data_IF_264961276922
#
_entry.id   IF_264961276922
#
_cell.length_a   1.000
_cell.length_b   1.000
_cell.length_c   1.000
_cell.angle_alpha   90.00
_cell.angle_beta   90.00
_cell.angle_gamma   90.00
#
_symmetry.space_group_name_H-M   'P 1'
#
loop_
_entity.id
_entity.type
_entity.pdbx_description
1 polymer ?
#
# COMPACT_ATOMS: atom_id res chain seq x y z
N UNK A 1 51.47 -5.73 10.00
CA UNK A 1 50.39 -6.42 9.55
C UNK A 1 48.80 -6.81 9.86
N UNK A 2 48.68 -5.35 11.30
CA UNK A 2 47.37 -5.61 11.60
C UNK A 2 46.40 -5.05 11.32
N UNK A 3 46.62 -4.08 10.34
CA UNK A 3 45.48 -3.03 9.74
C UNK A 3 44.96 -4.02 8.69
N UNK A 4 45.29 -4.67 7.88
CA UNK A 4 44.26 -5.40 6.72
C UNK A 4 43.04 -6.56 6.94
N UNK A 5 43.13 -6.55 8.64
CA UNK A 5 41.88 -6.95 8.65
C UNK A 5 40.81 -5.90 8.85
N UNK A 6 40.86 -4.78 9.38
CA UNK A 6 39.89 -3.76 9.65
C UNK A 6 38.96 -3.97 8.16
N UNK A 7 39.56 -3.65 7.22
CA UNK A 7 38.81 -3.99 5.52
C UNK A 7 38.45 -4.87 5.55
N UNK A 8 38.43 -5.85 5.72
CA UNK A 8 38.07 -7.42 5.26
C UNK A 8 36.30 -7.47 6.11
N UNK A 9 36.51 -6.53 7.65
CA UNK A 9 35.56 -7.01 8.60
C UNK A 9 34.33 -5.93 7.95
N UNK A 10 34.93 -4.72 6.90
CA UNK A 10 33.49 -3.72 6.38
C UNK A 10 32.74 -4.84 5.30
N UNK A 11 33.44 -5.31 4.79
CA UNK A 11 33.08 -6.01 3.74
C UNK A 11 32.02 -6.95 3.92
N UNK A 12 31.65 -7.43 5.39
CA UNK A 12 30.33 -8.17 5.97
C UNK A 12 29.61 -7.92 6.46
N UNK A 13 29.20 -6.33 6.25
CA UNK A 13 28.13 -6.39 6.24
C UNK A 13 27.00 -6.25 5.05
N UNK A 14 25.77 -7.27 5.24
CA UNK A 14 24.99 -7.37 4.29
C UNK A 14 24.31 -6.16 4.17
N UNK A 15 24.05 -5.23 3.43
CA UNK A 15 23.14 -4.08 3.07
C UNK A 15 22.01 -4.82 3.12
N UNK A 16 21.11 -4.90 4.10
CA UNK A 16 20.03 -5.52 3.83
C UNK A 16 18.83 -4.69 3.65
N UNK A 17 19.25 -4.38 2.74
CA UNK A 17 17.80 -3.57 1.69
C UNK A 17 16.57 -4.09 2.22
N UNK A 18 15.72 -3.45 3.37
CA UNK A 18 14.36 -4.11 3.64
C UNK A 18 13.45 -3.88 2.46
N UNK A 19 13.27 -4.31 1.20
CA UNK A 19 12.21 -3.89 0.51
C UNK A 19 11.71 -5.38 0.86
N UNK A 20 10.33 -4.65 1.63
CA UNK A 20 9.10 -5.86 1.76
C UNK A 20 8.66 -6.12 0.60
N UNK A 21 8.89 -7.17 0.17
CA UNK A 21 7.77 -7.97 -0.80
C UNK A 21 6.89 -8.22 -0.51
N UNK A 22 5.77 -7.63 -1.53
CA UNK A 22 4.12 -7.87 -1.50
C UNK A 22 3.39 -8.38 -2.61
N UNK A 23 2.74 -9.89 -2.17
CA UNK A 23 2.16 -10.43 -3.12
C UNK A 23 1.25 -11.21 -3.12
N UNK A 24 0.23 -10.34 -3.59
CA UNK A 24 -1.42 -10.80 -3.79
C UNK A 24 -1.32 -12.21 -4.28
N UNK A 25 -1.84 -13.08 -3.45
CA UNK A 25 -2.51 -14.54 -4.00
C UNK A 25 -3.68 -14.69 -3.83
N UNK A 26 -4.58 -15.17 -4.97
CA UNK A 26 -5.96 -15.50 -4.84
C UNK A 26 -6.86 -14.66 -3.73
N UNK A 27 -6.74 -15.47 -2.54
CA UNK A 27 -7.59 -15.05 -1.21
C UNK A 27 -6.77 -14.57 0.24
N UNK A 28 -5.14 -14.49 -0.21
CA UNK A 28 -4.07 -13.88 0.52
C UNK A 28 -3.23 -12.99 -0.01
N UNK A 29 -2.63 -12.19 0.97
CA UNK A 29 -1.73 -11.09 1.06
C UNK A 29 -0.78 -11.94 1.43
N UNK A 30 0.41 -11.92 1.07
CA UNK A 30 1.95 -12.68 1.45
C UNK A 30 2.92 -11.04 1.60
N UNK A 31 3.28 -10.86 2.95
CA UNK A 31 4.67 -10.02 2.90
C UNK A 31 5.36 -11.23 3.42
N UNK A 32 7.12 -10.66 2.40
CA UNK A 32 7.85 -11.85 2.61
C UNK A 32 7.83 -12.58 2.90
N UNK A 33 6.87 -13.37 2.05
CA UNK A 33 6.63 -14.78 1.79
C UNK A 33 5.61 -15.17 2.87
N UNK A 34 5.36 -14.70 3.92
CA UNK A 34 4.65 -14.88 5.19
C UNK A 34 3.20 -14.83 4.82
N UNK A 35 2.22 -14.95 4.89
CA UNK A 35 0.78 -14.86 5.23
C UNK A 35 0.64 -13.71 6.07
N UNK A 36 -0.24 -12.62 5.81
CA UNK A 36 -0.46 -11.65 6.56
C UNK A 36 -1.91 -11.09 6.48
N UNK A 37 -2.40 -11.19 5.63
CA UNK A 37 -3.69 -10.82 5.57
C UNK A 37 -4.42 -11.64 4.20
N UNK A 38 -5.58 -11.85 4.56
CA UNK A 38 -7.06 -12.05 3.47
C UNK A 38 -7.48 -11.39 3.16
N UNK A 39 -7.69 -11.36 1.80
CA UNK A 39 -8.01 -10.68 0.56
C UNK A 39 -9.41 -11.14 -0.02
N UNK A 40 -10.54 -10.13 -0.57
CA UNK A 40 -11.30 -10.34 -1.68
C UNK A 40 -10.95 -9.86 -2.79
N UNK A 41 -11.18 -10.12 -4.20
CA UNK A 41 -11.26 -9.37 -5.08
C UNK A 41 -12.65 -8.12 -4.79
N UNK A 42 -12.21 -7.20 -5.20
CA UNK A 42 -13.37 -5.49 -4.73
C UNK A 42 -13.36 -4.85 -6.05
N UNK A 43 -14.02 -3.58 -6.36
CA UNK A 43 -14.37 -3.02 -7.41
C UNK A 43 -15.56 -3.18 -8.31
N UNK A 44 -15.64 -1.91 -9.10
CA UNK A 44 -17.19 -1.88 -9.98
C UNK A 44 -16.62 -1.56 -11.19
N UNK A 45 -17.16 -1.89 -12.40
CA UNK A 45 -17.19 -1.18 -13.84
C UNK A 45 -15.83 -0.50 -13.77
N UNK A 46 -14.99 -1.63 -14.31
CA UNK A 46 -13.26 -1.20 -14.48
C UNK A 46 -12.43 -0.77 -13.69
N UNK A 47 -12.82 -0.41 -12.23
CA UNK A 47 -12.07 -0.30 -11.40
C UNK A 47 -11.54 -1.77 -10.76
N UNK A 48 -10.48 -2.15 -10.40
CA UNK A 48 -9.80 -3.10 -10.02
C UNK A 48 -9.32 -3.32 -8.75
N UNK A 49 -10.01 -3.84 -7.15
CA UNK A 49 -9.00 -3.94 -6.11
C UNK A 49 -9.30 -5.04 -5.03
N UNK A 50 -8.68 -4.74 -4.01
CA UNK A 50 -8.77 -5.41 -2.93
C UNK A 50 -9.31 -5.40 -1.81
N UNK A 51 -10.42 -6.27 -1.25
CA UNK A 51 -10.86 -5.84 0.14
C UNK A 51 -9.88 -6.57 0.95
N UNK A 52 -9.30 -5.86 2.07
CA UNK A 52 -8.62 -6.48 3.04
C UNK A 52 -8.43 -6.45 4.51
N UNK A 53 -8.49 -8.01 4.48
CA UNK A 53 -9.03 -8.26 6.52
C UNK A 53 -8.05 -9.44 6.84
N UNK A 54 -8.40 -8.53 8.33
CA UNK A 54 -7.54 -9.90 8.93
C UNK A 54 -7.23 -11.11 9.02
N UNK A 55 -6.20 -12.28 9.00
CA UNK A 55 -6.23 -13.55 9.04
C UNK A 55 -6.78 -14.41 10.29
N UNK A 56 -7.40 -13.45 11.40
CA UNK A 56 -8.58 -13.87 12.12
C UNK A 56 -9.68 -13.82 12.11
N UNK A 57 -9.98 -13.21 10.66
CA UNK A 57 -11.24 -12.60 10.69
C UNK A 57 -12.06 -12.18 9.07
N UNK A 58 -13.54 -12.48 8.75
CA UNK A 58 -13.25 -12.25 7.48
C UNK A 58 -13.72 -10.31 7.20
N UNK A 59 -13.83 -9.85 8.64
CA UNK A 59 -14.34 -8.59 8.01
C UNK A 59 -13.63 -7.39 7.49
N UNK A 60 -13.93 -7.07 6.55
CA UNK A 60 -12.43 -6.05 6.01
C UNK A 60 -11.99 -5.21 6.66
N UNK A 61 -10.81 -4.50 7.17
CA UNK A 61 -10.74 -2.95 7.63
C UNK A 61 -10.41 -2.27 6.64
N UNK A 62 -9.70 -2.66 5.23
CA UNK A 62 -9.43 -1.58 4.48
C UNK A 62 -9.94 -2.21 2.89
N UNK A 63 -10.33 -0.94 1.96
CA UNK A 63 -10.11 -0.82 0.78
C UNK A 63 -9.29 -0.98 -0.19
N UNK A 64 -8.74 -1.37 -1.16
CA UNK A 64 -7.49 -0.50 -2.34
C UNK A 64 -8.15 -0.80 -3.54
N UNK A 65 -8.38 0.49 -4.40
CA UNK A 65 -8.80 0.50 -5.41
C UNK A 65 -8.48 1.35 -6.01
N UNK A 66 -7.80 0.45 -7.58
CA UNK A 66 -6.78 0.90 -8.47
C UNK A 66 -8.19 1.68 -9.36
N UNK A 67 -8.09 2.76 -9.94
CA UNK A 67 -8.59 3.45 -10.72
C UNK A 67 -7.91 3.94 -11.79
N UNK A 68 -8.50 4.32 -13.07
CA UNK A 68 -7.72 4.15 -14.27
C UNK A 68 -8.04 6.01 -14.90
N UNK A 69 -8.48 7.13 -14.26
CA UNK A 69 -8.98 8.21 -14.41
C UNK A 69 -9.69 8.01 -15.50
N UNK A 70 -10.39 7.04 -15.76
CA UNK A 70 -11.50 7.26 -17.08
C UNK A 70 -10.87 7.38 -18.34
N UNK A 71 -9.43 6.90 -19.18
CA UNK A 71 -8.70 7.03 -19.73
C UNK A 71 -8.32 5.25 -19.98
N UNK A 72 -8.45 5.63 -21.08
CA UNK A 72 -7.82 3.79 -21.75
C UNK A 72 -6.46 3.65 -22.31
N UNK A 73 -5.49 2.89 -21.64
CA UNK A 73 -4.11 3.14 -22.05
C UNK A 73 -3.35 4.75 -21.52
N UNK A 74 -3.67 5.25 -20.69
CA UNK A 74 -2.80 6.50 -19.94
C UNK A 74 -2.99 6.22 -18.42
N UNK A 75 -1.46 6.09 -18.36
CA UNK A 75 -0.82 5.66 -17.04
C UNK A 75 -0.99 6.57 -16.43
N UNK A 76 -0.53 7.90 -16.69
CA UNK A 76 -0.18 9.10 -15.96
C UNK A 76 -1.14 9.80 -15.03
N UNK A 77 -2.64 8.97 -14.99
CA UNK A 77 -3.67 10.04 -14.51
C UNK A 77 -4.47 8.29 -13.75
N UNK A 78 -3.57 7.57 -13.82
CA UNK A 78 -3.76 6.05 -12.86
C UNK A 78 -3.91 6.85 -11.17
N UNK A 79 -4.90 6.52 -10.33
CA UNK A 79 -4.42 6.56 -9.05
C UNK A 79 -5.20 5.14 -8.07
N UNK A 80 -4.43 4.89 -6.71
CA UNK A 80 -5.15 4.28 -6.18
C UNK A 80 -6.31 5.20 -4.98
N UNK A 81 -7.41 4.98 -4.79
CA UNK A 81 -8.19 4.55 -3.70
C UNK A 81 -7.82 3.64 -2.32
N UNK A 82 -7.95 4.63 -1.65
CA UNK A 82 -7.47 3.75 0.04
C UNK A 82 -8.55 4.21 0.72
N UNK A 83 -9.26 3.21 1.04
CA UNK A 83 -10.61 3.56 1.95
C UNK A 83 -10.48 2.59 3.20
N UNK A 84 -10.62 3.45 4.42
CA UNK A 84 -10.11 3.03 5.74
C UNK A 84 -12.10 2.77 6.61
N UNK A 85 -12.02 1.90 5.90
CA UNK A 85 -13.74 0.91 6.33
C UNK A 85 -14.03 1.07 7.70
N UNK A 86 -13.25 1.22 8.58
CA UNK A 86 -13.70 1.26 10.12
C UNK A 86 -13.80 2.88 10.56
N UNK A 87 -13.60 3.53 9.78
CA UNK A 87 -12.74 5.17 10.67
C UNK A 87 -14.30 5.55 9.19
N UNK A 88 -14.24 4.84 8.05
CA UNK A 88 -14.89 5.71 6.97
C UNK A 88 -14.33 6.72 6.26
N UNK A 89 -12.98 6.89 6.79
CA UNK A 89 -12.23 7.43 5.97
C UNK A 89 -11.41 6.71 4.77
N UNK A 90 -10.96 8.07 3.45
CA UNK A 90 -10.24 7.61 2.69
C UNK A 90 -9.42 8.03 1.83
N UNK A 91 -8.52 8.15 1.42
CA UNK A 91 -7.49 9.31 0.54
C UNK A 91 -7.18 8.60 -0.75
N UNK A 92 -6.56 9.41 -1.90
CA UNK A 92 -6.17 9.12 -3.06
C UNK A 92 -4.72 9.29 -3.27
N UNK A 93 -4.14 8.25 -3.68
CA UNK A 93 -2.51 8.46 -4.54
C UNK A 93 -2.26 8.18 -5.99
N UNK A 94 -1.73 8.45 -6.65
CA UNK A 94 -0.91 8.74 -7.89
C UNK A 94 -0.56 7.19 -8.01
N UNK A 95 -0.15 6.77 -9.43
CA UNK A 95 0.55 5.49 -10.41
C UNK A 95 -0.29 4.03 -9.70
N UNK A 96 -1.09 4.46 -9.74
CA UNK A 96 -2.56 3.47 -9.80
C UNK A 96 -1.57 1.74 -9.11
N UNK A 97 -0.60 1.91 -8.34
CA UNK A 97 -0.09 0.58 -8.08
C UNK A 97 -0.75 -0.35 -6.50
N UNK A 98 -1.95 -0.90 -6.27
CA UNK A 98 -1.81 -1.58 -5.04
C UNK A 98 -0.86 -1.44 -3.77
N UNK A 99 0.16 -2.35 -4.81
CA UNK A 99 1.20 -3.15 -4.01
C UNK A 99 1.70 -1.68 -3.44
N UNK A 100 2.56 -0.54 -4.05
CA UNK A 100 2.85 0.30 -3.71
C UNK A 100 2.13 1.39 -2.52
N UNK A 101 0.81 1.63 -2.46
CA UNK A 101 -0.36 1.71 -1.74
C UNK A 101 0.29 1.00 -0.26
N UNK A 102 -0.15 -0.83 -0.46
CA UNK A 102 -0.23 -1.37 0.76
C UNK A 102 1.38 -1.06 1.32
N UNK A 103 2.23 -0.88 0.55
CA UNK A 103 4.01 -1.26 1.17
C UNK A 103 3.95 0.70 2.00
N UNK A 104 3.48 1.65 1.43
CA UNK A 104 3.32 2.93 1.66
C UNK A 104 2.20 2.95 3.39
N UNK A 105 1.38 2.38 3.57
CA UNK A 105 1.01 2.04 4.58
C UNK A 105 0.93 1.01 6.07
N UNK A 106 2.46 0.31 5.38
CA UNK A 106 2.90 -0.65 6.32
C UNK A 106 4.27 0.51 6.46
N UNK A 107 4.82 0.98 5.72
CA UNK A 107 6.07 1.74 6.18
C UNK A 107 6.03 3.14 7.00
N UNK A 108 4.59 3.47 7.00
CA UNK A 108 3.89 4.36 7.85
C UNK A 108 3.23 3.74 9.00
N UNK A 109 3.52 2.65 9.37
CA UNK A 109 2.64 2.18 10.30
C UNK A 109 1.30 2.07 10.90
N UNK A 110 0.84 2.62 9.92
CA UNK A 110 -1.15 2.29 9.71
C UNK A 110 -1.51 1.27 9.67
N UNK A 111 -0.59 -0.01 9.35
CA UNK A 111 -1.00 -1.16 9.88
C UNK A 111 0.17 -1.60 10.51
N UNK A 112 -0.11 -2.49 11.22
CA UNK A 112 1.24 -3.38 12.97
C UNK A 112 -0.02 -4.54 12.63
N UNK A 113 1.17 -5.58 12.69
CA UNK A 113 0.43 -6.79 13.13
C UNK A 113 -0.68 -6.93 12.83
N UNK A 114 -0.84 -6.98 11.13
CA UNK A 114 -2.00 -7.52 11.22
C UNK A 114 -3.53 -6.46 10.95
N UNK A 115 -3.08 -5.72 11.77
CA UNK A 115 -4.61 -4.75 12.51
C UNK A 115 -3.84 -3.49 12.40
N UNK A 116 -4.87 -2.51 11.53
CA UNK A 116 -5.38 -1.06 11.08
C UNK A 116 -4.93 -0.29 13.08
N UNK A 117 -4.09 0.98 12.85
CA UNK A 117 -3.74 1.80 14.22
C UNK A 117 -4.41 2.97 13.40
N UNK A 118 -5.40 3.20 14.17
CA UNK A 118 -6.54 4.38 13.68
C UNK A 118 -5.92 5.75 13.73
N UNK A 119 -5.03 5.65 15.21
CA UNK A 119 -4.53 7.09 15.71
C UNK A 119 -3.50 7.43 14.26
N UNK A 120 -3.17 6.73 13.29
CA UNK A 120 -1.97 7.39 12.63
C UNK A 120 -3.22 7.78 11.40
N UNK A 121 -4.26 7.21 10.95
CA UNK A 121 -4.89 7.42 9.69
C UNK A 121 -4.64 8.89 9.54
N UNK A 122 -5.31 9.81 10.44
CA UNK A 122 -5.08 11.39 10.16
C UNK A 122 -4.31 11.87 9.53
N UNK A 123 -2.87 11.97 10.39
CA UNK A 123 -1.51 12.16 9.57
C UNK A 123 -1.03 11.81 8.57
N UNK A 124 -1.64 10.67 8.21
CA UNK A 124 -1.44 9.48 7.15
C UNK A 124 -2.38 10.11 5.81
N UNK A 125 -3.38 10.34 5.96
CA UNK A 125 -4.07 11.27 4.96
C UNK A 125 -3.99 12.68 4.70
N UNK A 126 -3.79 13.81 5.88
CA UNK A 126 -3.03 14.82 5.95
C UNK A 126 -1.52 14.51 4.82
N UNK A 127 -0.81 13.61 4.75
CA UNK A 127 0.38 13.76 4.17
C UNK A 127 0.87 12.94 2.75
N UNK A 128 -0.35 12.37 2.64
CA UNK A 128 -0.45 11.52 1.29
C UNK A 128 -1.44 11.67 0.68
N UNK A 129 -2.58 12.32 0.41
CA UNK A 129 -4.06 12.62 0.12
C UNK A 129 -3.78 13.79 -0.71
N UNK A 130 -3.71 13.22 -2.49
CA UNK A 130 -3.50 13.91 -3.54
C UNK A 130 -4.57 14.30 -4.02
N UNK A 131 -6.17 14.18 -3.52
CA UNK A 131 -7.39 14.69 -3.93
C UNK A 131 -7.43 14.69 -5.06
N UNK A 132 -7.26 13.69 -5.59
CA UNK A 132 -7.04 13.92 -7.29
C UNK A 132 -8.62 13.84 -8.06
N UNK A 133 -9.50 12.87 -7.81
CA UNK A 133 -11.26 13.37 -8.01
C UNK A 133 -11.60 14.14 -7.95
N UNK A 134 -11.14 14.79 -6.69
CA UNK A 134 -11.86 16.56 -6.47
C UNK A 134 -10.70 17.72 -7.21
N UNK A 135 -9.51 17.43 -7.95
CA UNK A 135 -9.28 18.24 -8.94
C UNK A 135 -9.80 18.90 -9.72
N UNK A 136 -9.92 20.18 -10.02
CA UNK A 136 -10.69 20.58 -11.23
C UNK A 136 -9.82 21.19 -12.76
N UNK A 137 -9.94 20.47 -13.22
CA UNK A 137 -9.28 20.19 -14.53
C UNK A 137 -9.25 21.96 -14.95
N UNK A 138 -8.16 22.59 -14.72
CA UNK A 138 -8.65 24.06 -16.01
C UNK A 138 -7.86 23.66 -17.03
N UNK A 139 -8.73 23.35 -18.01
CA UNK A 139 -8.34 23.87 -19.12
C UNK A 139 -8.00 24.32 -19.75
N UNK A 140 -6.17 24.69 -20.16
CA UNK A 140 -5.98 26.28 -20.78
C UNK A 140 -6.07 25.76 -22.24
#
# INVERSE_FOLDING_TARGET
MKKHYIFLYLLLFPIVSFAQDIKFKKDKVLIDGKEAFNTERAGTFGAAGYDISPLDSTKPFLSLISNNGGTHMELSDDYVIIRFLTVGKNLEISGGDIRKALKLLLKNEVIVNGKLDESKIDIFISNYDENISGRTLIRR
#
